data_IF_862612553372
#
_entry.id   IF_862612553372
#
_cell.length_a   1.000
_cell.length_b   1.000
_cell.length_c   1.000
_cell.angle_alpha   90.00
_cell.angle_beta   90.00
_cell.angle_gamma   90.00
#
_symmetry.space_group_name_H-M   'P 1'
#
loop_
_entity.id
_entity.type
_entity.pdbx_description
1 polymer ?
#
# COMPACT_ATOMS: atom_id res chain seq x y z
N UNK A 1 -11.33 -21.71 -1.69
CA UNK A 1 -11.99 -20.77 -2.72
C UNK A 1 -11.05 -20.85 -4.29
N UNK A 2 -11.97 -20.79 -5.26
CA UNK A 2 -11.48 -21.10 -6.83
C UNK A 2 -11.45 -19.82 -7.39
N UNK A 3 -10.05 -19.28 -7.50
CA UNK A 3 -9.83 -17.95 -8.45
C UNK A 3 -9.89 -18.28 -9.71
N UNK A 4 -10.81 -17.63 -10.51
CA UNK A 4 -10.49 -17.67 -12.06
C UNK A 4 -11.10 -16.57 -12.93
N UNK A 5 -10.17 -17.17 -13.86
CA UNK A 5 -9.62 -15.64 -15.09
C UNK A 5 -11.20 -15.16 -15.22
N UNK A 6 -10.53 -13.45 -15.11
CA UNK A 6 -11.38 -12.31 -15.84
C UNK A 6 -12.41 -12.81 -16.82
N UNK A 7 -13.53 -12.80 -16.98
CA UNK A 7 -14.62 -12.60 -17.74
C UNK A 7 -14.32 -10.88 -18.32
N UNK A 8 -14.70 -11.46 -19.81
CA UNK A 8 -15.22 -10.03 -20.48
C UNK A 8 -15.81 -8.88 -19.85
N UNK A 9 -15.57 -7.80 -20.03
CA UNK A 9 -16.46 -6.54 -18.93
C UNK A 9 -16.35 -5.81 -20.15
N UNK A 10 -17.78 -5.23 -19.46
CA UNK A 10 -18.42 -4.13 -20.79
C UNK A 10 -17.64 -2.70 -20.55
N UNK A 11 -16.90 -1.64 -21.31
CA UNK A 11 -16.41 -0.71 -21.44
C UNK A 11 -17.04 0.47 -21.32
N UNK A 12 -17.20 1.03 -20.09
CA UNK A 12 -17.61 2.83 -20.45
C UNK A 12 -16.58 3.80 -20.21
N UNK A 13 -17.30 5.07 -20.70
CA UNK A 13 -16.31 6.14 -21.14
C UNK A 13 -15.47 6.30 -19.88
N UNK A 14 -14.45 6.98 -19.61
CA UNK A 14 -13.62 7.50 -18.47
C UNK A 14 -13.60 9.04 -18.41
N UNK A 15 -13.98 9.44 -17.49
CA UNK A 15 -14.64 10.81 -16.88
C UNK A 15 -13.56 11.43 -15.97
N UNK A 16 -12.53 12.48 -15.51
CA UNK A 16 -11.80 12.90 -14.95
C UNK A 16 -12.87 14.17 -14.63
N UNK A 17 -13.74 14.43 -13.03
CA UNK A 17 -14.17 15.41 -12.80
C UNK A 17 -13.61 16.48 -11.84
N UNK A 18 -12.98 17.41 -11.89
CA UNK A 18 -12.70 18.54 -11.21
C UNK A 18 -13.48 19.53 -10.66
N UNK A 19 -13.77 19.28 -9.20
CA UNK A 19 -14.41 20.17 -8.23
C UNK A 19 -13.57 21.78 -8.29
N UNK A 20 -14.37 22.15 -8.40
CA UNK A 20 -13.69 23.99 -7.85
C UNK A 20 -14.70 24.29 -6.86
N UNK A 21 -14.39 25.67 -6.63
CA UNK A 21 -15.40 26.42 -5.42
C UNK A 21 -16.81 26.81 -6.65
N UNK A 22 -18.00 25.87 -6.70
CA UNK A 22 -19.05 26.49 -7.04
C UNK A 22 -19.38 26.05 -8.45
N UNK A 23 -18.25 25.22 -9.00
CA UNK A 23 -17.98 24.94 -10.48
C UNK A 23 -17.39 23.73 -10.37
N UNK A 24 -18.04 22.18 -11.53
CA UNK A 24 -17.08 21.19 -11.66
C UNK A 24 -17.36 21.27 -13.19
N UNK A 25 -15.34 21.10 -13.84
CA UNK A 25 -15.07 20.85 -14.87
C UNK A 25 -15.11 19.32 -14.79
N UNK A 26 -15.71 18.88 -16.15
CA UNK A 26 -15.62 17.38 -16.42
C UNK A 26 -14.62 17.05 -17.86
N UNK A 27 -13.53 16.68 -17.90
CA UNK A 27 -12.72 16.08 -18.67
C UNK A 27 -13.21 14.42 -19.19
N UNK A 28 -13.76 14.98 -20.79
CA UNK A 28 -14.44 13.25 -21.10
C UNK A 28 -13.93 13.17 -22.34
N UNK A 29 -14.17 12.21 -22.79
CA UNK A 29 -13.99 11.45 -24.38
C UNK A 29 -14.16 12.30 -25.36
N UNK A 30 -15.26 13.55 -25.07
CA UNK A 30 -15.88 13.95 -26.61
C UNK A 30 -15.23 15.26 -25.89
N UNK A 31 -14.58 15.87 -25.24
CA UNK A 31 -13.98 17.26 -24.34
C UNK A 31 -14.29 17.55 -23.39
N UNK A 32 -13.82 18.82 -23.22
CA UNK A 32 -13.89 19.40 -21.56
C UNK A 32 -15.43 19.93 -21.17
N UNK A 33 -16.72 19.89 -20.47
CA UNK A 33 -17.48 20.53 -20.00
C UNK A 33 -17.77 20.81 -18.60
N UNK A 34 -18.13 22.14 -18.70
CA UNK A 34 -18.39 22.95 -17.52
C UNK A 34 -19.70 23.12 -16.97
N UNK A 35 -19.96 23.52 -15.71
CA UNK A 35 -21.19 23.71 -15.01
C UNK A 35 -20.63 24.46 -13.60
N UNK A 36 -21.97 25.76 -13.49
CA UNK A 36 -21.33 26.63 -12.28
C UNK A 36 -22.97 26.50 -11.99
N UNK A 37 -22.65 26.66 -10.20
CA UNK A 37 -23.76 26.52 -9.71
C UNK A 37 -24.28 24.87 -9.26
N UNK A 38 -25.12 24.74 -8.27
CA UNK A 38 -24.69 23.59 -7.14
C UNK A 38 -25.85 22.84 -8.70
N UNK A 39 -27.28 23.44 -8.84
CA UNK A 39 -28.26 22.65 -9.81
C UNK A 39 -27.59 22.38 -11.67
N UNK A 40 -26.58 22.88 -11.79
CA UNK A 40 -25.89 22.74 -13.17
C UNK A 40 -25.52 22.00 -12.89
N UNK A 41 -24.01 21.91 -11.65
CA UNK A 41 -23.24 20.74 -11.36
C UNK A 41 -24.01 19.53 -10.94
N UNK A 42 -25.04 19.56 -10.74
CA UNK A 42 -26.13 18.07 -10.52
C UNK A 42 -26.22 17.58 -11.99
N UNK A 43 -26.87 17.99 -13.04
CA UNK A 43 -27.31 18.16 -14.30
C UNK A 43 -26.02 17.67 -15.01
N UNK A 44 -24.95 18.25 -14.71
CA UNK A 44 -23.95 17.61 -15.58
C UNK A 44 -23.59 16.43 -15.04
N UNK A 45 -23.13 16.14 -13.97
CA UNK A 45 -23.09 14.73 -13.16
C UNK A 45 -24.34 13.67 -13.55
N UNK A 46 -25.37 14.02 -13.68
CA UNK A 46 -26.16 13.42 -13.95
C UNK A 46 -26.13 12.91 -15.91
N UNK A 47 -25.93 13.74 -16.02
CA UNK A 47 -24.97 13.05 -17.43
C UNK A 47 -24.55 12.52 -18.33
N UNK A 48 -23.33 12.18 -17.00
CA UNK A 48 -22.32 11.38 -16.95
C UNK A 48 -22.65 9.80 -16.38
N UNK A 49 -23.93 9.72 -15.87
CA UNK A 49 -24.21 8.35 -15.35
C UNK A 49 -23.63 6.80 -15.65
N UNK A 50 -23.52 7.36 -17.33
CA UNK A 50 -23.21 6.29 -18.26
C UNK A 50 -21.24 6.34 -17.80
N UNK A 51 -20.88 7.10 -17.92
CA UNK A 51 -19.11 6.97 -17.87
C UNK A 51 -18.76 6.31 -16.39
N UNK A 52 -17.25 5.78 -16.54
CA UNK A 52 -16.57 5.67 -15.09
C UNK A 52 -16.07 6.87 -15.21
N UNK A 53 -16.69 7.05 -13.58
CA UNK A 53 -16.61 8.59 -12.95
C UNK A 53 -15.25 8.75 -12.36
N UNK A 54 -14.40 9.47 -11.93
CA UNK A 54 -13.05 10.16 -11.06
C UNK A 54 -13.16 11.43 -10.55
N UNK A 55 -12.74 11.34 -9.42
CA UNK A 55 -12.76 12.98 -8.70
C UNK A 55 -10.95 12.71 -8.34
N UNK A 56 -10.72 13.99 -9.05
CA UNK A 56 -8.97 14.25 -9.30
C UNK A 56 -8.83 15.07 -7.18
N UNK A 57 -10.13 15.51 -6.84
CA UNK A 57 -9.86 16.15 -5.50
C UNK A 57 -10.87 14.98 -4.68
N UNK A 58 -11.76 15.36 -3.10
CA UNK A 58 -11.79 14.46 -2.52
C UNK A 58 -13.21 14.89 -2.95
N UNK A 59 -14.05 13.51 -2.37
CA UNK A 59 -15.38 12.89 -2.71
C UNK A 59 -16.01 14.06 -1.59
N UNK A 60 -15.92 14.62 -0.94
CA UNK A 60 -16.77 16.17 -0.21
C UNK A 60 -16.57 17.10 -1.24
N UNK A 61 -15.23 17.43 -1.62
CA UNK A 61 -15.65 18.74 -2.43
C UNK A 61 -16.58 18.32 -3.45
N UNK A 62 -16.61 17.18 -4.31
CA UNK A 62 -17.59 16.75 -5.45
C UNK A 62 -18.50 17.17 -4.61
N UNK A 63 -18.89 16.34 -3.31
CA UNK A 63 -20.64 16.72 -2.78
C UNK A 63 -20.61 18.18 -2.40
N UNK A 64 -19.48 18.75 -2.15
CA UNK A 64 -19.95 20.46 -1.48
C UNK A 64 -20.22 21.23 -3.06
N UNK A 65 -19.98 20.63 -4.08
CA UNK A 65 -20.13 21.26 -5.58
C UNK A 65 -20.98 21.18 -6.51
N UNK A 66 -21.62 20.35 -5.34
CA UNK A 66 -22.90 19.29 -6.24
C UNK A 66 -24.34 19.46 -5.62
N UNK A 67 -23.97 20.29 -4.61
CA UNK A 67 -25.05 20.62 -3.48
C UNK A 67 -25.11 19.27 -2.62
N UNK A 68 -24.70 18.93 -1.13
CA UNK A 68 -25.35 17.66 -0.88
C UNK A 68 -26.09 17.58 -0.16
N UNK A 69 -26.70 18.07 -0.18
CA UNK A 69 -28.15 18.50 0.62
C UNK A 69 -29.33 17.64 -0.42
N UNK A 70 -28.66 17.75 -1.69
CA UNK A 70 -29.96 16.95 -2.82
C UNK A 70 -29.36 15.23 -3.19
N UNK A 71 -28.52 14.70 -2.50
CA UNK A 71 -27.88 13.58 -2.68
C UNK A 71 -27.92 12.80 -1.36
N UNK A 72 -28.44 11.68 -1.75
CA UNK A 72 -28.48 10.68 -0.20
C UNK A 72 -26.88 10.25 -1.05
N UNK A 73 -26.01 9.87 -0.30
CA UNK A 73 -24.43 9.45 -0.74
C UNK A 73 -24.21 8.68 0.05
N UNK A 74 -23.49 7.30 -0.26
CA UNK A 74 -23.20 6.58 0.58
C UNK A 74 -21.42 6.34 0.42
N UNK A 75 -20.45 7.05 1.38
CA UNK A 75 -18.97 6.73 0.79
C UNK A 75 -18.53 6.03 1.62
N UNK A 76 -18.03 5.07 0.83
CA UNK A 76 -16.59 4.03 1.35
C UNK A 76 -15.50 4.43 1.34
N UNK A 77 -14.93 4.33 2.41
CA UNK A 77 -13.98 4.61 2.81
C UNK A 77 -12.58 6.06 2.47
N UNK A 78 -13.56 7.19 1.92
CA UNK A 78 -13.20 7.85 1.18
C UNK A 78 -12.62 7.76 -0.35
N UNK A 79 -12.71 7.06 -0.54
CA UNK A 79 -12.38 6.46 -1.75
C UNK A 79 -13.24 6.46 -3.28
N UNK A 80 -14.55 5.71 -2.81
CA UNK A 80 -15.49 5.63 -3.05
C UNK A 80 -16.94 6.13 -3.08
N UNK A 81 -17.92 7.29 -3.48
CA UNK A 81 -18.99 7.31 -3.13
C UNK A 81 -20.39 6.98 -4.16
N UNK A 82 -21.12 6.10 -3.73
CA UNK A 82 -22.97 6.21 -4.56
C UNK A 82 -23.10 7.35 -4.15
N UNK A 83 -23.77 7.89 -5.23
CA UNK A 83 -24.81 9.58 -4.92
C UNK A 83 -25.95 8.79 -5.53
N UNK A 84 -27.19 9.37 -5.02
CA UNK A 84 -28.73 9.10 -5.57
C UNK A 84 -28.98 10.20 -5.73
N UNK A 85 -30.19 10.41 -6.17
CA UNK A 85 -31.00 11.65 -6.46
C UNK A 85 -32.37 10.66 -7.87
N UNK A 86 -33.53 11.09 -7.29
CA UNK A 86 -34.29 11.06 -8.39
C UNK A 86 -34.07 9.44 -9.08
N UNK A 87 -34.14 8.53 -8.17
CA UNK A 87 -33.78 7.17 -8.81
C UNK A 87 -32.46 7.01 -9.80
N UNK A 88 -31.99 8.04 -10.02
CA UNK A 88 -30.65 8.14 -10.67
C UNK A 88 -29.46 7.76 -9.35
N UNK A 89 -28.30 6.70 -10.01
CA UNK A 89 -27.16 6.65 -9.06
C UNK A 89 -26.22 6.51 -10.01
N UNK A 90 -25.15 7.54 -9.71
CA UNK A 90 -23.92 8.13 -9.98
C UNK A 90 -22.59 7.34 -9.09
N UNK A 91 -22.17 6.14 -9.50
CA UNK A 91 -20.72 6.04 -8.89
C UNK A 91 -19.67 6.74 -9.01
N UNK A 92 -18.74 7.21 -8.12
CA UNK A 92 -17.40 7.95 -8.44
C UNK A 92 -16.42 7.56 -7.47
N UNK A 93 -15.37 7.58 -8.31
CA UNK A 93 -14.36 7.13 -7.31
C UNK A 93 -13.22 8.12 -7.19
N UNK A 94 -12.29 8.04 -5.86
CA UNK A 94 -11.69 8.55 -5.73
C UNK A 94 -10.07 8.90 -6.11
N UNK A 95 -9.22 9.55 -6.91
CA UNK A 95 -7.79 9.45 -6.86
C UNK A 95 -7.07 10.34 -6.30
N UNK A 96 -7.51 10.93 -5.38
CA UNK A 96 -6.71 11.67 -4.93
C UNK A 96 -5.39 11.66 -4.24
N UNK A 97 -5.25 10.67 -3.83
CA UNK A 97 -3.82 10.74 -3.28
C UNK A 97 -2.59 9.74 -4.76
N UNK A 98 -3.54 9.50 -5.74
CA UNK A 98 -2.78 9.04 -6.66
C UNK A 98 -2.27 9.90 -7.51
N UNK A 99 -2.98 11.22 -7.59
CA UNK A 99 -3.42 12.21 -8.49
C UNK A 99 -2.04 13.70 -7.90
N UNK A 100 -1.84 13.79 -6.83
CA UNK A 100 -1.71 14.86 -6.33
C UNK A 100 0.13 15.37 -6.85
N UNK A 101 0.44 13.84 -7.46
CA UNK A 101 1.82 14.30 -7.73
C UNK A 101 2.01 14.54 -9.45
N UNK A 102 1.25 15.01 -9.97
CA UNK A 102 0.48 15.27 -11.13
C UNK A 102 0.74 17.06 -11.18
N UNK A 103 1.59 17.74 -12.45
CA UNK A 103 1.10 19.06 -12.34
C UNK A 103 -0.41 18.95 -13.94
N UNK A 104 -1.40 19.61 -13.12
CA UNK A 104 -2.34 20.21 -14.28
C UNK A 104 -3.47 18.86 -14.19
N UNK A 105 -4.82 19.43 -14.19
CA UNK A 105 -5.82 18.52 -14.27
C UNK A 105 -5.81 17.87 -15.40
N UNK A 106 -5.51 18.29 -16.75
CA UNK A 106 -5.27 18.07 -18.29
C UNK A 106 -4.31 16.44 -18.23
N UNK A 107 -3.11 16.65 -17.63
CA UNK A 107 -2.27 15.62 -17.43
C UNK A 107 -2.70 14.53 -16.61
N UNK A 108 -3.52 14.70 -15.39
CA UNK A 108 -4.08 13.32 -14.71
C UNK A 108 -4.87 13.06 -15.29
N UNK A 109 -6.09 13.75 -16.39
CA UNK A 109 -7.00 13.07 -17.19
C UNK A 109 -6.37 12.04 -18.02
N UNK A 110 -5.16 12.75 -18.96
CA UNK A 110 -4.84 11.83 -19.86
C UNK A 110 -4.06 10.80 -19.50
N UNK A 111 -3.10 10.44 -18.37
CA UNK A 111 -2.71 10.01 -17.54
C UNK A 111 -3.54 8.56 -17.33
N UNK A 112 -4.51 9.09 -17.30
CA UNK A 112 -5.69 8.09 -16.64
C UNK A 112 -6.20 7.41 -17.75
N UNK A 113 -6.85 8.41 -19.08
CA UNK A 113 -6.99 7.41 -19.87
C UNK A 113 -6.68 6.67 -20.69
N UNK A 114 -4.85 6.67 -21.07
CA UNK A 114 -3.66 5.98 -21.37
C UNK A 114 -3.67 4.58 -20.34
N UNK A 115 -4.11 5.09 -18.94
CA UNK A 115 -4.09 3.68 -18.60
C UNK A 115 -5.21 3.01 -18.73
N UNK A 116 -6.50 3.78 -18.88
CA UNK A 116 -8.06 2.75 -19.34
C UNK A 116 -8.00 2.07 -20.12
N UNK A 117 -7.03 2.44 -21.14
CA UNK A 117 -7.22 1.76 -22.76
C UNK A 117 -5.99 0.78 -22.63
N UNK A 118 -4.92 0.69 -22.01
CA UNK A 118 -4.00 -0.61 -21.82
C UNK A 118 -4.54 -1.50 -20.76
N UNK A 119 -5.52 -0.92 -19.82
CA UNK A 119 -6.22 -1.98 -19.12
C UNK A 119 -7.55 -2.98 -19.59
N UNK A 120 -7.91 -1.83 -20.82
CA UNK A 120 -8.49 -2.53 -22.02
C UNK A 120 -8.36 -3.38 -22.82
N UNK A 121 -6.89 -3.86 -23.55
CA UNK A 121 -6.27 -4.91 -24.04
C UNK A 121 -6.11 -6.13 -23.12
N UNK A 122 -6.26 -6.03 -22.04
CA UNK A 122 -6.23 -6.45 -21.05
C UNK A 122 -7.11 -7.33 -20.06
N UNK A 123 -8.60 -6.75 -20.82
CA UNK A 123 -9.99 -7.13 -20.36
C UNK A 123 -10.61 -6.41 -19.24
N UNK A 124 -9.80 -5.52 -18.75
CA UNK A 124 -10.04 -4.78 -17.44
C UNK A 124 -10.49 -3.86 -17.59
N UNK A 125 -12.13 -3.34 -16.82
CA UNK A 125 -12.70 -1.90 -16.76
C UNK A 125 -12.30 -0.92 -15.59
N UNK A 126 -12.41 0.11 -15.99
CA UNK A 126 -12.19 0.74 -14.68
C UNK A 126 -12.85 1.11 -13.77
N UNK A 127 -12.30 1.31 -12.87
CA UNK A 127 -12.55 1.03 -11.40
C UNK A 127 -11.70 1.15 -10.34
N UNK A 128 -11.81 1.43 -9.09
CA UNK A 128 -10.94 1.53 -8.04
C UNK A 128 -9.46 1.32 -8.24
N UNK A 129 -8.69 1.61 -7.89
CA UNK A 129 -6.99 0.85 -8.34
C UNK A 129 -7.18 -0.17 -7.89
N UNK A 130 -7.16 -0.95 -6.34
CA UNK A 130 -7.54 -1.60 -6.19
C UNK A 130 -8.08 -2.75 -6.89
N UNK A 131 -9.39 -2.53 -7.20
CA UNK A 131 -10.47 -3.46 -8.06
C UNK A 131 -10.03 -3.88 -9.45
N UNK A 132 -9.12 -2.56 -9.94
CA UNK A 132 -8.39 -2.98 -11.37
C UNK A 132 -6.88 -3.59 -10.94
N UNK A 133 -6.10 -2.95 -9.68
CA UNK A 133 -5.21 -4.49 -9.62
C UNK A 133 -5.92 -5.81 -9.83
N UNK A 134 -7.09 -6.12 -8.68
CA UNK A 134 -7.10 -7.31 -8.97
C UNK A 134 -7.64 -7.88 -10.27
N UNK A 135 -8.88 -7.30 -10.90
CA UNK A 135 -8.92 -7.40 -12.35
C UNK A 135 -8.03 -7.97 -13.32
N UNK A 136 -6.47 -7.03 -13.29
CA UNK A 136 -5.43 -7.32 -14.23
C UNK A 136 -4.39 -8.42 -13.68
N UNK A 137 -4.59 -8.41 -12.54
CA UNK A 137 -4.11 -9.94 -12.11
C UNK A 137 -5.04 -10.82 -12.30
N UNK A 138 -6.30 -11.25 -11.76
CA UNK A 138 -7.08 -12.10 -12.79
C UNK A 138 -7.13 -12.20 -14.28
N UNK A 139 -6.75 -11.36 -15.28
CA UNK A 139 -6.94 -11.19 -16.58
C UNK A 139 -5.47 -12.07 -17.46
N UNK A 140 -4.35 -12.41 -16.58
CA UNK A 140 -3.50 -12.99 -16.23
C UNK A 140 -3.62 -14.02 -16.00
N UNK A 141 -4.11 -14.81 -15.68
CA UNK A 141 -4.29 -15.88 -14.76
C UNK A 141 -4.41 -17.24 -16.32
N UNK A 142 -3.69 -18.06 -16.49
CA UNK A 142 -4.04 -19.08 -17.60
C UNK A 142 -4.96 -20.39 -17.18
N UNK A 143 -5.27 -20.53 -16.03
CA UNK A 143 -5.91 -22.09 -15.55
C UNK A 143 -6.66 -20.96 -14.24
N UNK A 144 -7.79 -22.04 -13.69
CA UNK A 144 -8.26 -21.77 -12.23
C UNK A 144 -7.25 -22.19 -11.16
N UNK A 145 -7.52 -21.90 -10.23
CA UNK A 145 -6.57 -22.29 -9.13
C UNK A 145 -7.15 -22.50 -7.49
N UNK A 146 -7.10 -23.33 -6.75
CA UNK A 146 -7.88 -23.04 -5.65
C UNK A 146 -6.55 -22.91 -4.41
N UNK A 147 -7.57 -21.60 -3.67
CA UNK A 147 -6.62 -21.12 -2.22
C UNK A 147 -7.28 -21.84 -1.15
N UNK A 148 -7.22 -22.23 -0.01
CA UNK A 148 -7.67 -22.22 1.12
C UNK A 148 -7.63 -20.85 1.97
N UNK A 149 -8.93 -21.59 2.38
CA UNK A 149 -9.55 -20.37 3.60
C UNK A 149 -8.63 -20.65 4.93
N UNK A 150 -7.25 -20.52 4.95
CA UNK A 150 -6.97 -20.80 6.61
C UNK A 150 -6.96 -19.27 7.26
N UNK A 151 -8.36 -18.54 7.08
CA UNK A 151 -7.75 -17.23 7.58
C UNK A 151 -7.58 -16.91 8.98
N UNK A 152 -7.60 -17.61 9.63
CA UNK A 152 -7.64 -17.05 11.16
C UNK A 152 -5.70 -17.41 11.18
N UNK A 153 -5.51 -18.48 10.94
CA UNK A 153 -3.71 -18.30 11.14
C UNK A 153 -3.22 -17.53 10.21
N UNK A 154 -3.41 -17.61 8.58
CA UNK A 154 -3.06 -16.38 7.40
C UNK A 154 -3.36 -14.72 8.52
N UNK A 155 -4.22 -14.45 9.27
CA UNK A 155 -4.42 -12.91 9.88
C UNK A 155 -3.54 -12.49 10.91
N UNK A 156 -3.52 -14.04 11.81
CA UNK A 156 -2.18 -13.86 12.89
C UNK A 156 -1.23 -13.60 12.60
N UNK A 157 -0.78 -14.30 11.55
CA UNK A 157 0.78 -13.46 10.83
C UNK A 157 0.45 -13.11 9.77
N UNK A 158 -0.58 -11.76 9.38
CA UNK A 158 -0.45 -11.03 8.52
C UNK A 158 -0.10 -9.59 9.69
N UNK A 159 1.06 -8.91 9.32
CA UNK A 159 1.70 -7.93 9.77
C UNK A 159 2.22 -7.17 8.90
N UNK A 160 1.81 -5.60 8.70
CA UNK A 160 2.53 -4.42 7.90
C UNK A 160 4.06 -4.40 7.70
N UNK A 161 4.35 -3.77 6.98
CA UNK A 161 5.49 -2.99 6.69
C UNK A 161 6.15 -2.56 8.45
N UNK A 162 7.46 -2.64 7.93
CA UNK A 162 8.51 -2.05 9.37
C UNK A 162 8.75 -0.87 9.25
N UNK A 163 8.23 0.20 10.40
CA UNK A 163 8.55 1.34 10.29
C UNK A 163 9.46 1.85 11.85
N UNK A 164 10.47 2.49 11.62
CA UNK A 164 10.88 2.66 13.01
C UNK A 164 11.90 4.16 12.66
N UNK A 165 11.83 4.76 13.85
CA UNK A 165 12.97 6.04 13.85
C UNK A 165 13.90 5.89 14.78
N UNK A 166 15.17 6.73 14.91
CA UNK A 166 16.16 7.50 16.14
C UNK A 166 15.76 8.49 16.15
N UNK A 167 14.70 9.27 16.50
CA UNK A 167 14.22 10.54 17.04
C UNK A 167 15.35 11.03 17.74
N UNK A 168 15.82 12.42 17.98
CA UNK A 168 16.11 13.58 18.49
C UNK A 168 17.70 14.10 18.55
N UNK A 169 18.27 13.68 17.25
CA UNK A 169 20.00 13.63 17.02
C UNK A 169 19.90 14.06 15.23
N UNK A 170 20.79 14.63 14.92
CA UNK A 170 21.24 15.37 13.79
C UNK A 170 22.50 14.96 13.25
N UNK A 171 22.61 13.75 12.24
CA UNK A 171 23.17 12.73 11.66
C UNK A 171 23.79 13.97 10.01
N UNK A 172 24.91 13.44 10.43
CA UNK A 172 26.05 13.59 8.70
C UNK A 172 26.36 12.30 7.96
N UNK A 173 26.60 12.50 6.40
CA UNK A 173 26.94 11.76 5.80
C UNK A 173 26.00 10.28 5.76
N UNK A 174 24.76 10.17 5.35
CA UNK A 174 23.78 9.42 5.66
C UNK A 174 23.29 9.04 4.06
N UNK A 175 23.07 8.37 3.84
CA UNK A 175 22.39 7.66 2.40
C UNK A 175 20.95 6.90 2.36
N UNK A 176 19.85 7.96 1.83
CA UNK A 176 18.43 6.45 1.80
C UNK A 176 18.25 5.85 0.62
N UNK A 177 18.07 4.49 0.90
CA UNK A 177 18.00 3.36 -0.31
C UNK A 177 16.45 2.69 0.14
N UNK A 178 16.20 2.46 -1.03
CA UNK A 178 14.87 1.73 -0.94
C UNK A 178 14.97 0.21 -1.93
N UNK A 179 14.21 -0.61 -1.89
CA UNK A 179 14.23 -1.65 -3.09
C UNK A 179 13.28 -1.43 -3.53
N UNK A 180 13.48 -1.50 -5.07
CA UNK A 180 12.80 -0.85 -6.16
C UNK A 180 11.53 -1.74 -6.27
N UNK A 181 10.40 -1.60 -6.33
CA UNK A 181 8.72 -2.48 -6.49
C UNK A 181 9.25 -3.34 -5.57
N UNK A 182 9.66 -3.37 -4.20
CA UNK A 182 9.66 -4.51 -3.32
C UNK A 182 8.47 -5.85 -3.29
N UNK A 183 7.51 -4.98 -2.98
CA UNK A 183 6.02 -6.12 -2.98
C UNK A 183 6.12 -6.27 -4.28
N UNK A 184 5.90 -6.41 -5.23
CA UNK A 184 5.30 -6.97 -6.60
C UNK A 184 6.41 -7.67 -7.25
N UNK A 185 7.90 -7.48 -7.12
CA UNK A 185 8.64 -8.10 -7.08
C UNK A 185 8.61 -9.38 -6.45
N UNK A 186 8.26 -9.32 -4.60
CA UNK A 186 8.83 -10.60 -4.14
C UNK A 186 7.68 -11.55 -3.89
N UNK A 187 6.09 -10.81 -4.81
CA UNK A 187 5.04 -11.91 -5.24
C UNK A 187 5.76 -12.56 -6.25
N UNK A 188 6.08 -11.95 -7.49
CA UNK A 188 6.33 -12.89 -8.32
C UNK A 188 7.74 -13.50 -7.86
N UNK A 189 8.76 -13.28 -7.27
CA UNK A 189 9.94 -14.40 -7.24
C UNK A 189 9.60 -15.76 -7.16
N UNK A 190 8.61 -15.89 -5.83
CA UNK A 190 8.79 -17.26 -5.13
C UNK A 190 7.25 -17.36 -5.20
N UNK A 191 6.96 -19.54 -5.25
CA UNK A 191 5.17 -19.87 -5.01
C UNK A 191 5.29 -19.20 -3.88
N UNK A 192 3.76 -19.59 -3.69
CA UNK A 192 2.87 -19.13 -2.46
C UNK A 192 2.07 -20.52 -1.88
N UNK A 193 1.56 -20.88 -0.78
CA UNK A 193 0.57 -21.60 -0.26
C UNK A 193 -0.43 -21.60 -1.25
N UNK A 194 -1.09 -22.43 -2.00
CA UNK A 194 -2.50 -22.78 -2.63
C UNK A 194 -3.25 -23.06 -1.49
N UNK A 195 -2.65 -24.33 -0.83
CA UNK A 195 -2.93 -25.50 0.56
C UNK A 195 -2.56 -24.73 1.67
N UNK A 196 -2.74 -24.52 2.80
CA UNK A 196 -1.58 -24.92 4.42
C UNK A 196 -2.47 -26.23 4.84
N UNK A 197 -1.84 -27.18 5.36
CA UNK A 197 -2.20 -28.08 6.11
C UNK A 197 -1.36 -28.08 7.44
N UNK A 198 -1.51 -28.26 8.65
CA UNK A 198 -0.72 -28.96 9.86
C UNK A 198 -0.08 -29.59 9.86
N UNK A 199 1.43 -29.52 9.81
CA UNK A 199 2.54 -30.57 10.28
C UNK A 199 3.12 -30.73 11.61
N UNK A 200 4.08 -31.47 12.10
CA UNK A 200 5.00 -31.35 13.02
C UNK A 200 5.27 -30.18 13.60
N UNK A 201 5.39 -29.51 14.97
CA UNK A 201 6.19 -28.53 15.33
C UNK A 201 7.81 -29.01 15.29
N UNK A 202 8.11 -29.99 14.78
CA UNK A 202 9.65 -30.27 14.81
C UNK A 202 9.75 -29.69 12.96
N UNK A 203 8.83 -29.78 12.63
CA UNK A 203 9.53 -29.53 10.94
C UNK A 203 10.17 -28.36 10.51
N UNK A 204 11.23 -28.49 9.92
CA UNK A 204 12.26 -27.57 9.69
C UNK A 204 11.63 -26.36 8.94
N UNK A 205 11.93 -25.19 9.53
CA UNK A 205 11.47 -24.00 9.05
C UNK A 205 12.20 -23.36 7.90
N UNK A 206 12.26 -23.86 6.28
CA UNK A 206 12.55 -23.47 5.40
C UNK A 206 12.48 -22.28 5.13
N UNK A 207 13.23 -20.95 4.85
CA UNK A 207 12.95 -19.80 4.06
C UNK A 207 12.18 -19.73 2.96
N UNK A 208 12.49 -20.54 2.07
CA UNK A 208 12.11 -20.62 0.91
C UNK A 208 10.36 -21.20 0.34
N UNK A 209 10.02 -21.79 1.36
CA UNK A 209 8.72 -22.25 1.54
C UNK A 209 7.99 -21.56 2.30
N UNK A 210 6.70 -21.13 1.64
CA UNK A 210 6.05 -20.15 2.01
C UNK A 210 4.69 -20.70 3.48
N UNK A 211 5.46 -21.35 4.57
CA UNK A 211 4.88 -22.15 5.62
C UNK A 211 4.73 -20.72 6.85
N UNK A 212 3.48 -21.33 7.57
CA UNK A 212 3.03 -19.97 8.79
C UNK A 212 3.71 -21.11 10.12
N UNK A 213 4.17 -20.88 11.28
CA UNK A 213 3.72 -21.55 12.55
C UNK A 213 3.75 -20.32 13.85
N UNK A 214 2.98 -20.86 14.72
CA UNK A 214 2.93 -19.89 16.14
C UNK A 214 4.12 -20.58 16.60
N UNK A 215 4.83 -19.54 17.24
CA UNK A 215 5.73 -20.24 18.46
C UNK A 215 6.10 -18.53 19.25
N UNK A 216 6.62 -19.27 20.27
CA UNK A 216 7.55 -18.49 21.31
C UNK A 216 8.93 -18.30 20.93
N UNK A 217 9.36 -16.74 20.62
CA UNK A 217 11.20 -16.61 20.42
C UNK A 217 11.37 -15.94 21.44
N UNK A 218 12.96 -15.78 22.02
CA UNK A 218 13.47 -15.22 22.90
C UNK A 218 14.08 -14.42 21.99
N UNK A 219 14.37 -13.03 22.12
CA UNK A 219 14.80 -11.87 21.36
C UNK A 219 15.87 -11.50 21.99
N UNK A 220 17.42 -11.72 22.11
CA UNK A 220 18.37 -11.37 22.83
C UNK A 220 18.50 -9.97 22.73
N UNK A 221 18.73 -9.30 24.55
CA UNK A 221 18.43 -8.02 24.40
C UNK A 221 19.56 -6.96 24.21
N UNK A 222 20.86 -7.58 23.38
CA UNK A 222 21.79 -7.06 23.34
C UNK A 222 21.61 -7.09 21.57
N UNK A 223 20.80 -7.85 20.82
CA UNK A 223 20.61 -7.54 19.77
C UNK A 223 19.91 -6.16 18.89
N UNK A 224 20.92 -5.27 17.92
CA UNK A 224 20.49 -3.98 17.68
C UNK A 224 18.87 -3.94 17.48
N UNK A 225 19.09 -4.65 16.12
CA UNK A 225 17.21 -5.23 15.69
C UNK A 225 16.57 -5.92 16.23
N UNK A 226 15.05 -5.73 16.43
CA UNK A 226 14.73 -7.40 16.79
C UNK A 226 13.92 -7.50 15.59
N UNK A 227 14.01 -8.95 15.20
CA UNK A 227 13.53 -9.50 13.49
C UNK A 227 11.87 -9.83 13.79
N UNK A 228 11.19 -10.07 14.83
CA UNK A 228 10.27 -9.78 14.37
C UNK A 228 8.89 -8.92 14.92
N UNK A 229 7.86 -8.82 14.01
CA UNK A 229 6.51 -7.89 14.30
C UNK A 229 6.18 -8.20 15.98
N UNK A 230 5.37 -7.66 16.83
CA UNK A 230 4.37 -8.14 17.87
C UNK A 230 3.18 -7.01 17.64
N UNK A 231 1.85 -7.57 18.23
CA UNK A 231 0.97 -6.40 18.02
C UNK A 231 0.74 -6.11 19.61
N UNK A 232 0.68 -4.60 19.89
CA UNK A 232 0.94 -3.80 21.23
C UNK A 232 -0.55 -3.50 21.57
N UNK A 233 -0.92 -3.45 22.65
CA UNK A 233 -2.46 -3.35 23.23
C UNK A 233 -3.18 -2.71 22.15
N UNK A 234 -2.78 -1.93 21.53
CA UNK A 234 -3.94 -0.80 20.22
C UNK A 234 -3.31 -1.05 18.96
N UNK A 235 -3.21 -2.68 18.95
CA UNK A 235 -2.92 -2.84 17.79
C UNK A 235 -1.41 -2.51 16.49
N UNK A 236 -0.77 -1.37 16.97
CA UNK A 236 0.13 -1.07 16.50
C UNK A 236 1.33 -2.22 16.54
N UNK A 237 1.89 -1.69 15.52
CA UNK A 237 3.43 -2.88 15.36
C UNK A 237 4.34 -2.64 16.27
N UNK A 238 4.69 -3.33 17.07
CA UNK A 238 6.43 -3.22 17.89
C UNK A 238 7.32 -4.24 17.66
N UNK A 239 8.45 -4.07 17.97
CA UNK A 239 9.77 -4.78 17.78
C UNK A 239 10.13 -5.17 18.81
N UNK A 240 9.45 -5.78 19.58
CA UNK A 240 9.52 -6.55 21.09
C UNK A 240 11.23 -7.21 21.10
N UNK A 241 12.16 -7.21 22.55
CA UNK A 241 13.11 -7.87 22.59
C UNK A 241 12.67 -9.12 23.97
N UNK A 242 13.10 -9.50 24.27
CA UNK A 242 13.12 -11.01 25.78
C UNK A 242 11.80 -12.02 24.58
N UNK A 243 10.94 -12.79 26.05
CA UNK A 243 10.21 -13.47 25.17
C UNK A 243 8.80 -13.07 24.52
N UNK A 244 8.65 -13.00 23.07
CA UNK A 244 7.57 -13.03 22.67
C UNK A 244 6.82 -14.20 22.06
N UNK A 245 5.16 -13.95 21.92
CA UNK A 245 4.66 -15.03 21.09
C UNK A 245 3.74 -14.32 19.93
N UNK A 246 3.54 -15.45 19.02
CA UNK A 246 2.75 -14.68 17.69
C UNK A 246 2.64 -16.09 16.59
N UNK A 247 2.18 -15.37 15.47
CA UNK A 247 2.44 -16.69 14.23
C UNK A 247 2.95 -15.64 12.98
N UNK A 248 4.23 -16.30 12.40
CA UNK A 248 5.27 -15.65 11.86
C UNK A 248 5.55 -16.61 10.61
N UNK A 249 6.13 -16.14 9.56
CA UNK A 249 6.22 -16.94 8.21
C UNK A 249 7.26 -17.69 8.67
N UNK A 250 7.73 -19.20 7.93
CA UNK A 250 8.88 -19.56 7.98
C UNK A 250 9.86 -18.79 7.87
N UNK A 251 9.73 -18.27 6.84
CA UNK A 251 11.16 -17.22 6.72
C UNK A 251 11.48 -16.20 7.40
N UNK A 252 10.37 -15.73 8.19
CA UNK A 252 10.56 -14.31 9.48
C UNK A 252 11.28 -15.26 10.96
N UNK A 253 10.84 -16.68 11.10
CA UNK A 253 11.39 -17.36 12.21
C UNK A 253 12.70 -18.33 11.88
N UNK A 254 12.67 -18.31 10.54
CA UNK A 254 14.18 -18.72 10.35
C UNK A 254 15.34 -17.15 10.25
N UNK A 255 15.13 -16.31 9.66
CA UNK A 255 15.67 -14.81 9.95
C UNK A 255 15.92 -14.65 11.29
N UNK A 256 15.23 -14.87 12.53
CA UNK A 256 15.48 -14.46 13.39
C UNK A 256 16.15 -15.72 14.15
N UNK A 257 16.29 -17.17 13.59
CA UNK A 257 16.88 -18.21 14.01
C UNK A 257 18.82 -17.46 13.36
N UNK A 258 18.93 -17.40 12.40
CA UNK A 258 20.18 -16.66 12.05
C UNK A 258 20.82 -15.75 12.72
N UNK A 259 19.80 -14.61 13.23
CA UNK A 259 20.23 -13.62 14.35
C UNK A 259 20.55 -14.03 15.90
N UNK A 260 20.23 -15.53 16.12
CA UNK A 260 20.54 -15.78 17.45
C UNK A 260 19.39 -16.04 18.14
N UNK A 261 17.80 -15.83 17.80
CA UNK A 261 17.26 -16.20 18.62
C UNK A 261 16.90 -17.12 18.52
N UNK A 262 16.18 -17.77 19.95
CA UNK A 262 15.63 -19.24 20.54
C UNK A 262 14.40 -18.77 19.93
N UNK A 263 14.00 -20.30 18.66
CA UNK A 263 12.65 -20.04 18.71
C UNK A 263 12.17 -21.40 18.98
N UNK A 264 10.72 -21.75 19.79
CA UNK A 264 10.16 -22.59 20.16
C UNK A 264 8.78 -23.00 19.37
N UNK A 265 8.92 -23.36 18.62
CA UNK A 265 7.45 -23.62 17.66
C UNK A 265 6.57 -24.41 18.25
N UNK A 266 5.25 -23.97 18.59
CA UNK A 266 4.09 -24.56 19.04
C UNK A 266 3.21 -25.53 18.12
N UNK A 267 2.95 -25.16 16.87
CA UNK A 267 2.20 -25.23 15.88
C UNK A 267 2.81 -24.84 14.65
N UNK A 268 2.50 -25.58 13.85
CA UNK A 268 3.35 -25.58 12.46
C UNK A 268 2.44 -25.71 10.93
N UNK A 269 2.37 -24.67 9.70
CA UNK A 269 1.60 -25.36 8.76
C UNK A 269 2.99 -25.08 7.76
N UNK A 270 2.59 -26.24 6.63
CA UNK A 270 3.20 -26.06 5.62
C UNK A 270 1.94 -26.08 4.15
N UNK A 271 2.99 -25.54 3.05
CA UNK A 271 2.18 -26.18 1.94
C UNK A 271 1.81 -27.11 1.54
N UNK A 272 0.61 -27.87 1.32
CA UNK A 272 -0.06 -28.93 1.03
C UNK A 272 -0.02 -29.08 -0.90
N UNK A 273 0.07 -27.63 -1.01
CA UNK A 273 -0.29 -27.46 -2.26
C UNK A 273 0.61 -25.77 -2.75
N UNK A 274 1.40 -25.72 -3.42
CA UNK A 274 2.03 -24.22 -3.80
C UNK A 274 1.41 -23.91 -5.40
N UNK A 275 1.62 -22.35 -5.44
CA UNK A 275 1.27 -21.79 -6.90
C UNK A 275 1.90 -20.67 -7.29
N UNK A 276 2.16 -20.53 -8.40
CA UNK A 276 2.36 -19.29 -8.84
C UNK A 276 2.04 -18.50 -9.85
N UNK A 277 1.15 -17.11 -8.99
CA UNK A 277 -0.06 -16.65 -9.56
C UNK A 277 0.21 -15.86 -10.16
N UNK A 278 1.68 -14.80 -9.61
CA UNK A 278 1.93 -13.17 -10.19
C UNK A 278 2.94 -13.33 -10.91
N UNK A 279 3.59 -14.31 -11.63
CA UNK A 279 5.06 -14.07 -12.47
C UNK A 279 4.67 -13.59 -13.55
N UNK A 280 3.64 -13.50 -14.38
CA UNK A 280 2.53 -13.42 -15.82
C UNK A 280 1.77 -12.15 -15.40
N UNK A 281 1.64 -12.09 -14.47
CA UNK A 281 1.05 -10.29 -13.80
C UNK A 281 2.28 -9.59 -13.63
N UNK A 282 3.27 -9.86 -12.93
CA UNK A 282 4.66 -8.99 -12.69
C UNK A 282 4.82 -8.60 -14.46
N UNK A 283 5.21 -9.76 -15.22
CA UNK A 283 5.82 -9.51 -16.58
C UNK A 283 4.83 -8.15 -17.65
N UNK A 284 3.46 -8.03 -17.07
CA UNK A 284 2.12 -7.39 -17.72
C UNK A 284 2.65 -5.86 -16.97
N UNK A 285 2.88 -6.20 -15.64
CA UNK A 285 2.63 -4.70 -14.87
C UNK A 285 4.43 -3.76 -15.34
N UNK A 286 5.65 -4.74 -15.30
CA UNK A 286 6.77 -4.10 -16.25
C UNK A 286 6.68 -3.38 -17.46
N UNK A 287 5.95 -4.39 -18.65
CA UNK A 287 5.56 -4.15 -19.82
C UNK A 287 4.77 -2.59 -19.93
N UNK A 288 3.51 -2.39 -19.11
CA UNK A 288 2.75 -1.12 -18.85
C UNK A 288 3.72 -0.37 -18.23
N UNK A 289 5.00 -0.45 -17.76
CA UNK A 289 5.38 0.54 -17.12
C UNK A 289 6.18 1.07 -17.83
N UNK A 290 7.03 0.26 -18.97
CA UNK A 290 7.96 0.69 -19.49
C UNK A 290 7.48 1.28 -20.88
N UNK A 291 6.58 1.07 -21.43
CA UNK A 291 5.91 1.35 -22.78
C UNK A 291 5.08 2.50 -22.62
N UNK A 292 4.13 2.59 -21.61
CA UNK A 292 3.26 3.56 -21.57
C UNK A 292 4.07 5.01 -20.84
N UNK A 293 3.28 6.43 -21.04
CA UNK A 293 3.70 7.58 -20.80
C UNK A 293 4.52 7.41 -19.06
N UNK A 294 5.38 8.38 -18.77
CA UNK A 294 5.77 8.16 -17.74
C UNK A 294 4.73 8.43 -16.30
N UNK A 295 3.68 9.37 -17.02
CA UNK A 295 2.51 10.02 -16.31
C UNK A 295 1.75 8.49 -15.69
N UNK A 296 0.96 8.33 -17.09
CA UNK A 296 0.48 7.04 -16.86
C UNK A 296 1.38 5.43 -16.06
N UNK A 297 2.83 5.13 -16.28
CA UNK A 297 3.50 4.65 -15.78
C UNK A 297 3.33 4.72 -14.12
N UNK A 298 3.41 6.20 -13.67
CA UNK A 298 3.18 6.26 -11.95
C UNK A 298 1.88 5.57 -11.66
N UNK A 299 0.45 5.59 -12.77
CA UNK A 299 -0.48 5.02 -12.40
C UNK A 299 -0.56 3.68 -12.04
N UNK A 300 0.18 2.22 -12.82
CA UNK A 300 0.97 1.70 -13.20
C UNK A 300 1.43 0.90 -11.79
N UNK A 301 2.25 1.68 -11.54
CA UNK A 301 3.24 1.89 -10.34
C UNK A 301 1.89 1.29 -9.36
N UNK A 302 0.90 2.64 -8.96
CA UNK A 302 0.23 2.48 -7.82
C UNK A 302 -0.73 0.95 -7.84
N UNK A 303 -1.09 0.89 -8.89
CA UNK A 303 -2.17 -0.12 -9.20
C UNK A 303 -1.26 -1.48 -8.85
N UNK A 304 -0.11 -1.63 -9.16
CA UNK A 304 0.72 -3.04 -8.46
C UNK A 304 1.21 -2.86 -7.14
N UNK A 305 1.45 -1.94 -6.52
CA UNK A 305 1.54 -2.06 -5.26
C UNK A 305 0.16 -2.14 -4.25
N UNK A 306 -0.98 -1.67 -4.93
CA UNK A 306 -2.40 -2.34 -4.09
C UNK A 306 -2.83 -3.85 -4.69
N UNK A 307 -2.32 -4.59 -4.86
CA UNK A 307 -2.71 -5.58 -5.08
C UNK A 307 -2.88 -6.96 -3.94
N UNK A 308 -1.39 -6.58 -3.08
CA UNK A 308 -1.50 -7.33 -2.17
C UNK A 308 -2.00 -7.45 -0.86
N UNK A 309 -2.35 -5.59 -0.72
CA UNK A 309 -3.01 -5.58 0.40
C UNK A 309 -5.13 -5.86 0.18
N UNK A 310 -4.98 -6.52 -1.34
CA UNK A 310 -6.23 -6.99 -1.47
C UNK A 310 -6.76 -8.71 -0.70
N UNK A 311 -5.45 -9.19 -0.82
CA UNK A 311 -5.63 -10.73 -0.37
C UNK A 311 -5.48 -10.63 1.70
N UNK A 312 -5.41 -9.63 1.97
CA UNK A 312 -5.12 -9.21 3.43
C UNK A 312 -6.53 -8.53 3.84
N UNK A 313 -7.84 -7.79 2.94
CA UNK A 313 -8.49 -7.39 3.33
C UNK A 313 -9.67 -7.82 4.60
N UNK A 314 -9.93 -7.05 5.12
CA UNK A 314 -11.24 -7.64 6.37
C UNK A 314 -12.79 -7.76 5.74
N UNK A 315 -13.64 -7.95 5.66
CA UNK A 315 -14.41 -7.95 5.84
C UNK A 315 -15.82 -6.96 6.06
N UNK A 316 -15.09 -6.56 7.50
CA UNK A 316 -15.77 -6.24 8.99
C UNK A 316 -15.06 -4.22 9.39
N UNK A 317 -14.58 -3.77 8.10
CA UNK A 317 -14.41 -2.36 8.45
C UNK A 317 -15.12 -1.35 6.82
N UNK A 318 -16.55 -1.99 6.68
CA UNK A 318 -17.23 -1.02 5.99
C UNK A 318 -17.92 0.23 6.65
N UNK A 319 -16.86 0.98 6.98
CA UNK A 319 -17.75 2.65 7.53
C UNK A 319 -18.33 2.84 6.12
N UNK A 320 -19.87 3.19 6.49
CA UNK A 320 -20.93 3.98 5.17
C UNK A 320 -21.12 5.31 6.05
N UNK A 321 -20.82 6.59 5.21
CA UNK A 321 -21.35 8.12 6.16
C UNK A 321 -22.72 8.08 4.71
N UNK A 322 -23.44 7.85 5.91
CA UNK A 322 -24.44 8.44 5.42
C UNK A 322 -24.87 10.16 5.90
N UNK A 323 -25.23 11.12 5.23
CA UNK A 323 -25.66 12.13 5.18
C UNK A 323 -27.42 12.03 5.80
N UNK A 324 -27.38 12.61 7.25
CA UNK A 324 -28.75 12.34 7.15
C UNK A 324 -29.56 13.59 7.81
N UNK A 325 -29.16 14.48 7.39
CA UNK A 325 -29.90 15.71 7.55
C UNK A 325 -30.07 16.39 5.88
N UNK A 326 -31.57 16.70 5.67
CA UNK A 326 -31.61 17.60 4.68
C UNK A 326 -30.78 18.84 4.29
N UNK A 327 -29.98 19.26 5.21
CA UNK A 327 -29.44 20.45 5.43
C UNK A 327 -27.63 20.21 5.19
N UNK A 328 -27.38 18.97 5.11
CA UNK A 328 -25.89 18.28 4.68
C UNK A 328 -25.10 18.69 6.42
N UNK A 329 -25.55 19.14 7.15
CA UNK A 329 -24.15 19.79 8.62
C UNK A 329 -23.80 18.63 9.21
N UNK A 330 -24.12 16.97 8.95
CA UNK A 330 -24.31 16.16 10.15
C UNK A 330 -23.82 15.05 9.61
N UNK A 331 -22.83 14.60 8.94
CA UNK A 331 -22.71 13.25 8.42
C UNK A 331 -22.82 12.16 9.93
N UNK A 332 -23.78 10.81 9.51
CA UNK A 332 -23.87 9.89 10.26
C UNK A 332 -22.87 8.92 9.98
N UNK A 333 -21.79 8.36 10.68
CA UNK A 333 -21.19 7.29 10.29
C UNK A 333 -22.18 5.68 10.77
N UNK A 334 -22.68 5.72 9.97
CA UNK A 334 -23.18 4.30 10.01
C UNK A 334 -22.56 2.44 9.74
N UNK A 335 -21.73 2.16 10.40
CA UNK A 335 -21.21 1.00 10.43
C UNK A 335 -21.93 -0.13 9.89
N UNK A 336 -22.35 -0.56 8.69
CA UNK A 336 -22.56 -1.32 8.16
C UNK A 336 -21.81 -2.75 8.19
N UNK A 337 -21.88 -3.34 8.90
CA UNK A 337 -20.93 -4.81 8.86
C UNK A 337 -21.15 -5.55 7.83
N UNK A 338 -19.97 -5.82 6.66
CA UNK A 338 -20.83 -6.76 5.66
C UNK A 338 -20.51 -8.48 6.23
N UNK A 339 -21.41 -9.17 6.15
CA UNK A 339 -21.88 -10.72 6.63
C UNK A 339 -20.85 -11.64 5.61
N UNK A 340 -20.06 -11.55 4.58
CA UNK A 340 -19.86 -11.75 3.57
C UNK A 340 -18.15 -11.13 3.49
N UNK A 341 -17.04 -12.02 3.64
CA UNK A 341 -15.69 -11.83 4.21
C UNK A 341 -15.89 -11.61 1.94
N UNK A 342 -14.67 -10.23 1.74
CA UNK A 342 -14.03 -10.39 0.15
C UNK A 342 -13.90 -11.57 -0.01
N UNK A 343 -14.18 -11.76 -1.51
CA UNK A 343 -13.21 -13.14 -2.04
C UNK A 343 -12.18 -13.27 -2.51
N UNK A 344 -10.91 -11.91 -1.98
CA UNK A 344 -9.96 -11.67 -1.69
C UNK A 344 -9.15 -12.46 -0.68
N UNK A 345 -10.09 -12.71 0.57
CA UNK A 345 -9.36 -13.02 1.68
C UNK A 345 -8.52 -14.52 2.10
N UNK A 346 -7.43 -14.31 1.44
CA UNK A 346 -6.63 -15.09 1.51
C UNK A 346 -5.61 -14.52 2.41
N UNK A 347 -5.45 -13.90 3.77
CA UNK A 347 -4.57 -13.45 4.60
C UNK A 347 -3.09 -13.64 4.38
N UNK A 348 -2.71 -15.26 4.40
CA UNK A 348 -2.17 -16.07 4.26
C UNK A 348 -0.59 -15.60 2.94
N UNK A 349 -1.54 -14.80 1.64
CA UNK A 349 -0.52 -14.35 0.81
C UNK A 349 -0.29 -13.26 1.04
N UNK A 350 -0.75 -12.40 1.68
CA UNK A 350 -0.60 -10.61 2.07
C UNK A 350 0.35 -10.78 3.24
N UNK A 351 0.60 -11.85 4.06
CA UNK A 351 1.78 -12.43 5.23
C UNK A 351 2.77 -12.51 4.79
N UNK A 352 2.13 -13.43 3.25
CA UNK A 352 3.80 -13.68 3.28
C UNK A 352 4.92 -12.66 2.14
N UNK A 353 3.68 -11.81 1.49
CA UNK A 353 4.06 -11.28 0.62
C UNK A 353 4.65 -9.87 1.42
N UNK A 354 4.23 -9.52 2.75
CA UNK A 354 4.90 -8.72 3.52
C UNK A 354 5.93 -8.89 4.46
N UNK A 355 6.16 -10.57 4.48
CA UNK A 355 7.53 -11.09 5.38
C UNK A 355 8.35 -11.10 4.99
N UNK A 356 8.35 -11.33 3.34
CA UNK A 356 9.81 -11.39 2.49
C UNK A 356 10.40 -10.20 2.53
N UNK A 357 9.35 -9.09 2.14
CA UNK A 357 9.93 -7.52 2.52
C UNK A 357 11.01 -7.41 3.78
N UNK A 358 9.85 -7.83 4.86
CA UNK A 358 10.64 -7.45 6.10
C UNK A 358 12.33 -7.86 6.39
N UNK A 359 11.92 -9.53 5.70
CA UNK A 359 13.35 -10.21 6.15
C UNK A 359 14.00 -9.91 5.01
N UNK A 360 14.06 -9.15 4.11
CA UNK A 360 14.75 -8.41 3.34
C UNK A 360 15.50 -7.19 3.77
N UNK A 361 14.82 -6.46 4.60
CA UNK A 361 14.86 -5.42 5.02
C UNK A 361 15.87 -5.32 6.22
N UNK A 362 15.28 -6.42 7.10
CA UNK A 362 16.17 -7.10 8.50
C UNK A 362 17.46 -7.44 7.81
N UNK A 363 17.48 -8.24 6.97
CA UNK A 363 18.76 -9.31 6.54
C UNK A 363 19.53 -8.34 5.74
N UNK A 364 18.75 -7.27 4.98
CA UNK A 364 19.85 -6.44 3.73
C UNK A 364 19.53 -4.73 4.33
N UNK A 365 19.17 -4.23 5.06
CA UNK A 365 19.33 -3.20 5.20
C UNK A 365 19.37 -2.87 6.52
N UNK A 366 18.95 -3.70 7.75
CA UNK A 366 19.34 -3.45 9.33
C UNK A 366 20.73 -4.11 9.25
N UNK A 367 20.94 -4.93 8.67
CA UNK A 367 21.86 -5.69 9.31
C UNK A 367 23.21 -6.14 7.46
N UNK A 368 24.34 -5.69 7.61
CA UNK A 368 24.77 -6.20 6.49
C UNK A 368 24.76 -7.29 5.68
N UNK A 369 24.79 -7.27 4.74
CA UNK A 369 24.31 -8.89 3.67
C UNK A 369 25.34 -9.93 3.30
N UNK A 370 26.81 -9.15 4.22
CA UNK A 370 27.78 -9.91 4.39
C UNK A 370 28.43 -9.91 5.29
N UNK A 371 27.84 -9.84 6.53
CA UNK A 371 28.74 -10.37 7.78
C UNK A 371 27.14 -10.51 9.12
N UNK A 372 26.07 -9.88 8.75
CA UNK A 372 25.31 -10.13 9.70
C UNK A 372 25.63 -8.46 10.89
N UNK A 373 26.70 -7.84 10.66
CA UNK A 373 27.15 -6.53 11.01
C UNK A 373 25.57 -5.53 11.15
N UNK A 374 25.63 -4.80 12.35
CA UNK A 374 24.55 -3.95 11.88
C UNK A 374 24.58 -2.84 11.36
N UNK A 375 24.27 -2.15 10.00
CA UNK A 375 24.44 -1.27 9.30
C UNK A 375 23.79 0.36 10.40
N UNK A 376 23.32 0.57 11.27
CA UNK A 376 22.88 1.05 12.32
C UNK A 376 22.08 2.53 11.36
N UNK A 377 20.93 1.72 11.12
CA UNK A 377 19.99 2.97 10.30
C UNK A 377 19.43 3.73 11.16
N UNK A 378 19.06 5.37 10.97
CA UNK A 378 18.37 6.04 11.58
C UNK A 378 16.87 6.24 11.34
N UNK A 379 16.51 5.56 10.03
CA UNK A 379 14.80 5.88 9.42
C UNK A 379 14.88 4.38 8.76
N UNK A 380 13.64 3.79 9.14
CA UNK A 380 13.09 2.52 8.51
C UNK A 380 11.88 2.82 8.08
N UNK A 381 11.30 2.43 6.92
CA UNK A 381 9.95 2.85 6.24
C UNK A 381 9.97 1.88 5.08
N UNK A 382 9.23 0.90 5.49
CA UNK A 382 8.77 -0.08 4.92
C UNK A 382 9.80 -0.94 4.05
N UNK A 383 10.05 -0.94 2.76
CA UNK A 383 11.07 -1.26 2.32
C UNK A 383 12.47 -0.21 1.93
N UNK A 384 12.57 1.36 2.35
CA UNK A 384 13.39 1.48 2.40
C UNK A 384 13.88 1.84 3.70
N UNK A 385 15.18 2.80 3.98
CA UNK A 385 16.26 2.95 5.01
C UNK A 385 17.15 3.90 4.87
N UNK A 386 17.34 4.52 5.74
CA UNK A 386 18.15 6.21 5.96
C UNK A 386 19.66 5.01 6.65
N UNK A 387 20.84 5.04 5.96
CA UNK A 387 21.82 4.59 6.78
C UNK A 387 22.72 5.62 6.81
N UNK A 388 23.87 5.03 7.71
CA UNK A 388 25.88 5.84 6.95
C UNK A 388 25.89 5.23 5.94
N UNK A 389 26.32 6.53 5.03
CA UNK A 389 26.95 6.39 3.93
C UNK A 389 27.93 5.21 3.71
N UNK A 390 29.01 4.70 4.61
CA UNK A 390 29.97 3.66 4.54
C UNK A 390 29.23 2.41 5.09
N UNK A 391 28.09 2.12 5.35
CA UNK A 391 27.30 1.19 5.33
C UNK A 391 27.04 0.06 3.90
N UNK A 392 27.27 1.52 2.90
CA UNK A 392 26.67 0.86 1.41
C UNK A 392 27.79 -0.09 1.22
N UNK A 393 29.16 -0.11 1.21
CA UNK A 393 30.19 -0.79 1.33
C UNK A 393 29.57 -2.39 1.31
N UNK A 394 28.82 -2.82 1.90
CA UNK A 394 28.94 -4.09 2.34
C UNK A 394 27.60 -4.70 1.73
N UNK A 395 26.73 -3.53 0.95
CA UNK A 395 25.91 -4.34 -0.29
C UNK A 395 26.84 -4.80 -1.51
N UNK A 396 26.37 -5.46 -2.12
CA UNK A 396 27.11 -6.15 -3.16
C UNK A 396 26.95 -5.69 -4.59
N UNK A 397 28.21 -5.22 -5.26
CA UNK A 397 27.32 -4.70 -7.05
C UNK A 397 26.28 -4.80 -7.16
N UNK A 398 25.73 -6.33 -6.94
CA UNK A 398 24.41 -6.92 -7.94
C UNK A 398 23.23 -6.64 -7.27
N UNK A 399 23.38 -6.01 -6.16
CA UNK A 399 22.28 -5.54 -5.10
C UNK A 399 22.28 -3.79 -5.28
N UNK A 400 23.22 -3.72 -6.20
CA UNK A 400 22.59 -2.35 -6.01
C UNK A 400 21.87 -2.10 -7.43
N UNK A 401 21.05 -0.88 -7.75
CA UNK A 401 20.68 -0.89 -8.96
C UNK A 401 19.46 -0.56 -9.27
N UNK A 402 19.11 -0.38 -10.36
CA UNK A 402 17.50 0.15 -10.85
C UNK A 402 16.63 -0.83 -11.39
N UNK A 403 17.26 -2.05 -11.45
CA UNK A 403 16.23 -3.09 -11.29
C UNK A 403 14.90 -3.46 -10.91
N UNK A 404 14.12 -3.71 -11.34
CA UNK A 404 12.82 -4.70 -9.57
C UNK A 404 13.68 -5.42 -8.81
N UNK A 405 13.13 -5.15 -7.33
CA UNK A 405 14.28 -5.62 -6.58
C UNK A 405 15.82 -5.94 -6.28
N UNK A 406 16.49 -4.86 -6.78
CA UNK A 406 17.37 -4.14 -6.49
C UNK A 406 17.42 -2.80 -5.23
N UNK A 407 18.27 -3.10 -4.77
CA UNK A 407 18.44 -1.44 -3.91
C UNK A 407 18.78 -0.37 -4.95
N UNK A 408 18.00 0.45 -4.53
CA UNK A 408 18.10 1.91 -5.66
C UNK A 408 18.66 2.96 -4.61
N UNK A 409 19.93 3.75 -4.87
CA UNK A 409 20.36 5.26 -4.00
C UNK A 409 18.84 6.05 -4.60
N UNK A 410 18.38 6.56 -3.39
CA UNK A 410 17.22 7.81 -3.37
C UNK A 410 17.83 9.19 -3.27
N UNK A 411 18.67 9.23 -2.59
CA UNK A 411 19.25 10.61 -2.01
C UNK A 411 20.80 10.74 -1.00
N UNK A 412 21.54 11.01 -1.48
CA UNK A 412 22.53 11.38 -0.45
C UNK A 412 22.81 12.91 0.58
N UNK A 413 22.72 12.23 2.06
CA UNK A 413 22.33 13.53 2.69
C UNK A 413 23.61 13.75 3.19
N UNK A 414 24.08 15.05 3.64
CA UNK A 414 24.84 15.58 3.81
C UNK A 414 24.61 16.00 5.35
N UNK A 415 23.38 15.93 5.80
CA UNK A 415 22.87 16.92 7.06
C UNK A 415 21.02 15.93 6.73
N UNK A 416 20.85 15.06 7.86
CA UNK A 416 19.45 14.69 8.31
C UNK A 416 19.56 14.87 9.72
N UNK A 417 18.23 15.37 9.92
CA UNK A 417 17.28 15.28 11.53
C UNK A 417 16.18 15.24 10.80
N UNK A 418 15.82 13.33 12.17
CA UNK A 418 14.84 12.70 12.42
C UNK A 418 13.97 13.13 13.47
N UNK A 419 12.72 13.01 12.92
CA UNK A 419 11.82 13.45 14.29
C UNK A 419 11.19 12.76 15.20
N UNK A 420 10.44 11.53 14.13
CA UNK A 420 9.24 10.07 14.26
C UNK A 420 9.64 9.49 12.73
N UNK A 421 8.83 8.19 12.87
CA UNK A 421 8.97 7.33 12.19
C UNK A 421 7.98 8.55 10.68
N UNK A 422 8.57 8.47 9.56
CA UNK A 422 7.92 9.00 8.29
C UNK A 422 7.84 10.47 8.60
N UNK A 423 8.79 11.18 9.75
CA UNK A 423 8.88 12.51 10.14
C UNK A 423 10.43 13.05 9.83
N UNK A 424 10.67 13.22 8.57
CA UNK A 424 12.44 13.99 8.85
C UNK A 424 12.90 14.86 8.24
N UNK A 425 13.80 16.10 8.16
CA UNK A 425 14.53 16.82 7.08
C UNK A 425 15.93 16.72 6.47
N UNK A 426 16.15 17.08 5.41
CA UNK A 426 17.43 16.92 5.31
C UNK A 426 18.01 17.73 4.70
N UNK A 427 19.45 18.31 4.19
CA UNK A 427 20.55 19.08 3.35
C UNK A 427 20.97 18.03 2.27
N UNK A 428 20.92 18.41 1.20
CA UNK A 428 22.21 17.22 0.24
C UNK A 428 23.31 18.31 0.27
N UNK A 429 24.42 18.00 -0.54
CA UNK A 429 25.38 18.33 -0.95
C UNK A 429 25.16 19.38 -1.80
N UNK A 430 23.81 19.54 -2.70
CA UNK A 430 24.05 20.59 -4.10
C UNK A 430 22.91 21.59 -3.31
N UNK A 431 21.83 20.88 -2.05
CA UNK A 431 20.97 21.97 -1.52
C UNK A 431 21.36 22.48 0.06
N UNK A 432 21.60 24.09 0.19
CA UNK A 432 21.35 25.11 1.25
C UNK A 432 20.27 24.98 1.93
N UNK A 433 19.18 24.82 1.46
CA UNK A 433 17.90 24.21 2.34
C UNK A 433 17.25 23.09 2.24
N UNK A 434 16.81 23.21 4.18
CA UNK A 434 16.03 21.87 4.09
C UNK A 434 14.51 21.39 3.21
N UNK A 435 14.35 20.30 3.38
CA UNK A 435 14.06 19.39 2.46
C UNK A 435 13.13 18.50 3.27
N UNK A 436 11.93 18.93 3.18
CA UNK A 436 10.68 17.98 4.34
C UNK A 436 9.68 16.58 4.64
N UNK A 437 10.54 16.00 4.91
CA UNK A 437 9.66 14.31 4.50
C UNK A 437 8.63 14.66 5.45
N UNK A 438 7.21 14.00 5.07
CA UNK A 438 6.59 13.25 6.02
C UNK A 438 5.70 12.46 4.84
N UNK A 439 5.54 11.21 5.11
CA UNK A 439 4.41 10.44 4.81
C UNK A 439 2.78 11.11 4.27
N UNK A 440 2.39 11.03 2.80
CA UNK A 440 1.00 11.55 2.88
C UNK A 440 0.90 13.25 2.76
N UNK A 441 2.01 13.57 2.74
CA UNK A 441 2.16 15.09 3.06
C UNK A 441 2.84 15.85 1.97
N UNK A 442 2.86 17.15 1.82
CA UNK A 442 3.31 18.06 0.70
C UNK A 442 5.05 18.72 1.59
N UNK A 443 5.57 18.76 1.07
CA UNK A 443 6.71 19.64 1.51
C UNK A 443 6.80 20.54 2.21
N UNK A 444 5.82 21.70 2.07
CA UNK A 444 5.20 22.61 3.01
C UNK A 444 4.50 21.81 4.05
N UNK A 445 3.50 21.11 3.92
CA UNK A 445 2.79 20.91 5.44
C UNK A 445 3.68 19.87 6.21
N UNK A 446 4.49 18.99 5.07
CA UNK A 446 5.57 18.22 6.34
C UNK A 446 6.77 19.47 7.23
N UNK A 447 6.88 20.58 6.43
CA UNK A 447 7.55 22.21 7.13
C UNK A 447 6.94 22.23 8.39
N UNK A 448 5.57 22.49 8.29
CA UNK A 448 4.63 23.24 9.23
C UNK A 448 4.85 22.40 10.48
N UNK A 449 4.51 20.53 9.52
CA UNK A 449 4.51 19.75 10.84
C UNK A 449 5.40 19.51 11.72
N UNK A 450 6.67 19.51 11.12
CA UNK A 450 8.25 18.87 11.73
C UNK A 450 8.52 20.84 12.69
N UNK A 451 7.96 21.63 12.52
CA UNK A 451 8.31 22.94 13.35
C UNK A 451 7.44 22.96 14.47
N UNK A 452 6.20 22.25 14.54
CA UNK A 452 5.06 22.18 15.68
C UNK A 452 5.46 21.35 16.30
N UNK A 453 6.45 19.95 16.18
CA UNK A 453 6.90 19.42 16.96
C UNK A 453 8.68 19.12 16.98
N UNK A 454 9.09 20.26 17.64
CA UNK A 454 10.30 20.18 18.05
C UNK A 454 11.40 19.25 19.22
N UNK A 455 10.43 18.52 19.28
CA UNK A 455 11.24 17.22 20.82
C UNK A 455 11.17 16.30 20.35
N UNK A 456 9.97 15.94 19.16
CA UNK A 456 9.81 14.68 18.46
C UNK A 456 9.22 13.61 19.37
N UNK A 457 8.56 13.79 20.04
CA UNK A 457 8.32 13.37 21.13
C UNK A 457 6.43 12.69 20.47
N UNK A 458 5.94 11.46 20.29
CA UNK A 458 4.64 10.98 20.66
C UNK A 458 3.22 11.79 19.56
N UNK A 459 4.24 11.99 18.38
CA UNK A 459 2.93 12.49 17.15
C UNK A 459 3.09 10.58 16.58
N UNK A 460 1.55 9.98 17.11
CA UNK A 460 0.82 9.11 15.40
C UNK A 460 0.72 9.96 15.05
N UNK A 461 1.39 9.90 14.00
CA UNK A 461 1.08 10.99 12.94
C UNK A 461 0.09 9.84 12.64
N UNK A 462 -1.35 10.59 12.52
CA UNK A 462 -2.48 10.36 12.29
C UNK A 462 -2.78 8.64 11.91
N UNK A 463 -3.49 8.21 13.05
CA UNK A 463 -3.76 6.87 13.51
C UNK A 463 -4.75 6.00 12.90
N UNK A 464 -5.06 6.43 11.60
CA UNK A 464 -5.52 5.79 10.73
C UNK A 464 -5.88 5.91 9.42
N UNK A 465 -4.50 6.16 8.44
CA UNK A 465 -3.85 6.64 7.45
C UNK A 465 -3.12 5.55 6.66
N UNK A 466 -2.11 4.69 6.98
CA UNK A 466 -1.49 4.16 6.81
C UNK A 466 -1.86 1.83 6.94
N UNK A 467 -2.68 2.16 8.05
CA UNK A 467 -3.26 0.86 8.38
C UNK A 467 -5.26 0.54 7.96
N UNK A 468 -5.32 1.40 6.97
CA UNK A 468 -6.55 0.82 6.28
C UNK A 468 -6.45 1.21 4.81
N UNK A 469 -5.66 -0.29 4.54
CA UNK A 469 -5.85 -0.38 2.83
C UNK A 469 -6.56 -1.64 2.87
#
# INVERSE_FOLDING_TARGET
>A
MQIKPLGRSRFKPVTLLVPKWRELVAYTPSGIKKAKGAGACYDLLKSLEMHNLYVSHTLKDLLNTTGSHMWQAEMWKGHVTTMSLDGTKVKVHSLRRILDDFDGDEQKYLAFLELAEWLHDWGVAPGSISAMAWNLWRSTLDQEFSLSFNSQIGRQSFYGGRQEATPGQTYSDFIAVDISSAYPYEMARRPYAGTLREVSPRTPLEPEIAGIAQARVFVPNDLPHSPLPTRSGNESLAWSKGWIEGSWTWSELSAAKSLGCKVEVSRCWAPLTEVQPFEKWWEVVREGRATLSPAAAKLVKSLSNSLWGMFGMTGDDRGVVRWTDQLGNSPEMVQKRSKSLPQSNTAHIAAETTSRVRVRMLLEGLYSPSDLSPNNPVHVDTDGVIIPREALKSFNEMMIGNKSGQWRIKTVMKVIEVRAPQLYRYKTETTTTWQYVASGMTGKQAEELFKRNPQGFGVSLLPNVSQTL
#
